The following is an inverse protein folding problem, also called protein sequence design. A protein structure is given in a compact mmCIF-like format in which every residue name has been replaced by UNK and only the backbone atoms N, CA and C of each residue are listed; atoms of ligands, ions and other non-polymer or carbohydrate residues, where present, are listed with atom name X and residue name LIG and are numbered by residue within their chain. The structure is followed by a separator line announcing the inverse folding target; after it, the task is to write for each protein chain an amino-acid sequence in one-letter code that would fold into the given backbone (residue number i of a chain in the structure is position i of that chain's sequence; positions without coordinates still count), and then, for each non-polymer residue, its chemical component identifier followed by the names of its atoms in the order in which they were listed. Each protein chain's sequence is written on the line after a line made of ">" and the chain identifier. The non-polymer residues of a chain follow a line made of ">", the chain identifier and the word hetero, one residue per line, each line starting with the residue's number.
data_IF_861278723493
#
_entry.id   IF_861278723493
#
_cell.length_a   1.000
_cell.length_b   1.000
_cell.length_c   1.000
_cell.angle_alpha   90.00
_cell.angle_beta   90.00
_cell.angle_gamma   90.00
#
_symmetry.space_group_name_H-M   'P 1'
#
loop_
_entity.id
_entity.type
_entity.pdbx_description
1 polymer ?
#
# COMPACT_ATOMS: atom_id res chain seq x y z
N UNK A 1 -18.50 5.34 6.09
CA UNK A 1 -17.13 4.78 4.76
C UNK A 1 -16.29 4.07 5.23
N UNK A 2 -16.18 3.14 5.39
CA UNK A 2 -14.93 2.45 6.03
C UNK A 2 -13.54 1.89 4.37
N UNK A 3 -12.32 2.04 5.37
CA UNK A 3 -11.52 2.12 4.04
C UNK A 3 -10.25 0.60 4.83
N UNK A 4 -10.10 -0.17 4.36
CA UNK A 4 -9.13 -1.38 4.55
C UNK A 4 -8.18 -1.22 3.72
N UNK A 5 -6.66 -0.83 4.20
CA UNK A 5 -5.60 -0.32 2.97
C UNK A 5 -4.73 -1.40 3.57
N UNK A 6 -3.81 -2.57 2.70
CA UNK A 6 -2.63 -2.89 2.99
C UNK A 6 -1.43 -2.67 2.28
N UNK A 7 -0.43 -2.67 3.20
CA UNK A 7 0.82 -2.06 2.72
C UNK A 7 1.81 -3.27 2.87
N UNK A 8 2.57 -3.68 1.40
CA UNK A 8 3.42 -4.79 1.72
C UNK A 8 4.81 -4.33 1.23
N UNK A 9 5.56 -5.67 1.25
CA UNK A 9 7.00 -5.09 0.25
C UNK A 9 8.12 -5.83 1.65
N UNK A 10 9.39 -5.38 1.03
CA UNK A 10 10.72 -5.83 1.98
C UNK A 10 10.89 -4.68 2.90
N UNK A 11 11.62 -5.21 4.04
CA UNK A 11 12.31 -4.06 4.97
C UNK A 11 12.93 -3.12 4.69
N UNK A 12 12.77 -1.95 4.77
CA UNK A 12 13.71 -1.11 4.30
C UNK A 12 12.79 -0.24 3.34
N UNK A 13 11.72 -0.72 2.93
CA UNK A 13 10.87 -0.12 1.45
C UNK A 13 9.74 1.28 1.86
N UNK A 14 10.26 1.79 3.33
CA UNK A 14 9.26 2.69 3.82
C UNK A 14 7.62 1.63 4.38
N UNK A 15 7.38 0.76 3.84
CA UNK A 15 6.39 -0.18 4.53
C UNK A 15 5.34 0.34 4.79
N UNK A 16 5.99 0.57 6.40
CA UNK A 16 5.55 0.40 8.18
C UNK A 16 5.31 2.02 7.85
N UNK A 17 6.64 3.03 7.50
CA UNK A 17 5.77 4.39 7.27
C UNK A 17 4.64 4.85 6.79
N UNK A 18 4.49 4.39 5.82
CA UNK A 18 3.76 4.64 4.66
C UNK A 18 2.02 4.80 5.06
N UNK A 19 2.19 3.17 5.28
CA UNK A 19 0.66 3.35 6.61
C UNK A 19 0.29 4.36 7.95
N UNK A 20 1.73 4.32 8.46
CA UNK A 20 1.63 5.04 9.82
C UNK A 20 1.37 6.57 9.42
N UNK A 21 1.65 7.16 8.10
CA UNK A 21 1.66 8.51 7.89
C UNK A 21 0.13 8.29 7.08
N UNK A 22 -0.52 7.59 6.32
CA UNK A 22 -1.88 7.13 6.24
C UNK A 22 -2.93 7.28 7.23
N UNK A 23 -2.40 6.73 8.37
CA UNK A 23 -2.72 7.15 9.26
C UNK A 23 -3.38 8.34 10.23
N UNK A 24 -2.28 9.20 10.55
CA UNK A 24 -1.80 10.04 10.76
C UNK A 24 -2.89 11.28 10.12
N UNK A 25 -2.84 11.00 8.34
CA UNK A 25 -3.63 11.93 7.88
C UNK A 25 -5.26 11.90 7.67
N UNK A 26 -5.57 10.62 8.02
CA UNK A 26 -6.87 10.28 7.92
C UNK A 26 -7.89 10.88 9.21
N UNK A 27 -6.43 10.54 10.66
CA UNK A 27 -7.03 11.06 12.09
C UNK A 27 -6.96 12.91 11.69
N UNK A 28 -6.25 13.38 11.01
CA UNK A 28 -6.05 15.42 10.47
C UNK A 28 -7.31 15.41 9.86
N UNK A 29 -7.80 14.32 9.06
CA UNK A 29 -9.62 14.69 8.52
C UNK A 29 -10.29 14.48 9.54
N UNK A 30 -10.37 13.99 10.34
CA UNK A 30 -11.29 13.46 11.34
C UNK A 30 -12.19 12.30 11.37
N UNK A 31 -10.87 11.54 10.30
CA UNK A 31 -11.44 9.85 10.50
C UNK A 31 -11.11 9.03 11.89
N UNK A 32 -11.51 8.09 12.02
CA UNK A 32 -10.79 7.32 12.84
C UNK A 32 -10.34 6.90 12.20
N UNK A 33 -8.86 5.85 12.72
CA UNK A 33 -7.95 5.45 12.24
C UNK A 33 -7.54 4.10 13.04
N UNK A 34 -6.95 3.27 12.73
CA UNK A 34 -5.55 2.02 13.50
C UNK A 34 -5.12 2.16 12.37
N UNK A 35 -3.50 1.06 12.85
CA UNK A 35 -2.50 1.12 12.17
C UNK A 35 -1.97 -0.55 13.00
N UNK A 36 -1.90 -1.26 11.93
CA UNK A 36 -1.59 -2.70 12.48
C UNK A 36 -0.28 -3.44 11.29
N UNK A 37 0.94 -3.30 12.29
CA UNK A 37 1.97 -3.68 11.30
C UNK A 37 2.35 -5.11 12.04
N UNK A 38 2.83 -5.92 10.76
CA UNK A 38 3.16 -7.10 10.78
C UNK A 38 5.03 -7.53 10.19
N UNK A 39 5.81 -8.13 10.87
CA UNK A 39 7.15 -8.01 10.10
C UNK A 39 7.93 -9.42 10.60
N UNK A 40 8.77 -10.14 9.92
CA UNK A 40 9.79 -11.44 10.24
C UNK A 40 10.67 -9.88 11.27
N UNK A 41 11.49 -11.76 11.99
CA UNK A 41 12.39 -11.26 12.97
C UNK A 41 13.87 -10.81 11.83
N UNK A 42 13.31 -11.09 10.57
CA UNK A 42 14.78 -10.77 9.79
C UNK A 42 15.05 -9.38 9.84
N UNK A 43 16.25 -9.18 10.56
CA UNK A 43 16.99 -7.70 10.51
C UNK A 43 17.18 -7.24 9.31
N UNK A 44 17.24 -7.78 8.31
CA UNK A 44 17.15 -7.57 6.72
C UNK A 44 16.62 -7.90 5.88
N UNK A 45 16.24 -7.30 4.85
CA UNK A 45 15.33 -8.11 3.27
C UNK A 45 14.59 -9.05 4.16
N UNK A 46 14.24 -9.58 5.00
CA UNK A 46 12.26 -9.67 5.31
C UNK A 46 11.49 -9.07 4.71
N UNK A 47 10.48 -9.74 4.74
CA UNK A 47 9.14 -9.37 4.47
C UNK A 47 8.26 -8.80 5.82
N UNK A 48 7.68 -7.08 5.21
CA UNK A 48 7.09 -5.75 6.18
C UNK A 48 5.34 -6.28 5.89
N UNK A 49 4.50 -5.87 6.24
CA UNK A 49 3.32 -5.61 5.66
C UNK A 49 3.11 -4.99 6.98
N UNK A 50 1.96 -3.75 6.61
CA UNK A 50 0.69 -3.18 7.66
C UNK A 50 -0.12 -3.12 6.72
N UNK A 51 -1.50 -2.66 7.40
CA UNK A 51 -3.18 -2.86 7.89
C UNK A 51 -3.29 -1.38 8.30
N UNK A 52 -4.03 -0.66 7.32
CA UNK A 52 -4.38 0.64 7.89
C UNK A 52 -5.71 0.96 7.82
N UNK A 53 -6.50 0.94 8.93
CA UNK A 53 -7.74 1.13 8.38
C UNK A 53 -8.05 2.40 8.91
N UNK A 54 -8.97 3.00 8.18
CA UNK A 54 -9.97 4.07 8.32
C UNK A 54 -11.54 4.41 8.06
N UNK A 55 -12.17 5.18 8.77
CA UNK A 55 -13.58 5.00 8.72
C UNK A 55 -13.69 6.22 9.38
N UNK A 56 -15.33 7.08 9.16
CA UNK A 56 -16.30 7.55 9.79
C UNK A 56 -16.80 7.55 11.25
N UNK A 57 -16.43 6.21 11.25
CA UNK A 57 -17.30 5.15 12.47
C UNK A 57 -15.99 4.61 13.36
N UNK A 58 -16.08 4.17 14.71
CA UNK A 58 -15.39 3.79 15.37
C UNK A 58 -15.10 2.48 15.20
N UNK A 59 -13.70 1.59 14.96
CA UNK A 59 -13.03 0.58 14.18
C UNK A 59 -12.79 -0.42 15.24
N UNK A 60 -13.55 -1.05 15.22
CA UNK A 60 -14.09 -2.24 16.38
C UNK A 60 -13.02 -3.59 16.09
N UNK A 61 -11.96 -3.16 15.29
CA UNK A 61 -10.73 -4.50 15.01
C UNK A 61 -10.28 -3.83 13.87
N UNK A 62 -8.86 -3.70 14.20
CA UNK A 62 -7.21 -3.55 13.35
C UNK A 62 -6.86 -4.56 12.50
N UNK A 63 -7.52 -5.66 12.38
CA UNK A 63 -7.10 -6.66 11.66
C UNK A 63 -8.72 -7.06 10.66
N UNK A 64 -8.19 -7.05 9.21
CA UNK A 64 -9.25 -7.15 8.13
C UNK A 64 -9.16 -8.57 7.40
N UNK A 65 -10.58 -8.92 7.14
CA UNK A 65 -10.14 -10.48 6.37
C UNK A 65 -10.17 -10.24 5.17
N UNK A 66 -10.35 -8.82 4.23
CA UNK A 66 -10.23 -8.33 3.25
C UNK A 66 -9.46 -6.79 2.95
N UNK A 67 -9.08 -6.74 1.48
CA UNK A 67 -8.84 -4.93 1.66
C UNK A 67 -9.58 -4.70 0.67
N UNK A 68 -9.98 -3.32 1.20
CA UNK A 68 -10.30 -2.34 -0.55
C UNK A 68 -9.23 -1.94 -1.08
N UNK A 69 -7.59 -1.69 -0.44
CA UNK A 69 -6.63 -1.31 -1.41
C UNK A 69 -5.61 -2.38 -0.63
N UNK A 70 -4.85 -2.53 -1.58
CA UNK A 70 -3.26 -2.93 -0.97
C UNK A 70 -2.36 -1.84 -2.24
N UNK A 71 -1.23 -1.74 -1.52
CA UNK A 71 -0.23 -1.72 -2.25
C UNK A 71 0.96 -2.26 -1.97
N UNK A 72 1.93 -3.18 -2.82
CA UNK A 72 2.89 -4.05 -2.65
C UNK A 72 3.82 -3.63 -3.84
N UNK A 73 5.14 -3.66 -3.50
CA UNK A 73 6.46 -3.66 -3.66
C UNK A 73 7.12 -4.56 -3.74
N UNK A 74 7.14 -5.89 -3.82
CA UNK A 74 7.69 -6.82 -4.18
C UNK A 74 6.98 -7.86 -4.54
N UNK A 75 7.17 -9.13 -5.19
CA UNK A 75 6.60 -10.17 -5.95
C UNK A 75 6.01 -10.81 -4.65
N UNK A 76 6.62 -11.37 -3.74
CA UNK A 76 6.37 -12.45 -2.76
C UNK A 76 5.02 -11.92 -1.85
N UNK A 77 5.17 -10.59 -1.87
CA UNK A 77 3.94 -9.75 -1.40
C UNK A 77 2.54 -10.14 -2.21
N UNK A 78 2.78 -9.86 -3.13
CA UNK A 78 1.64 -10.28 -4.22
C UNK A 78 1.13 -11.19 -4.78
N UNK A 79 1.68 -12.33 -4.36
CA UNK A 79 1.48 -13.55 -4.31
C UNK A 79 0.68 -13.75 -3.72
N UNK A 80 1.28 -13.65 -2.41
CA UNK A 80 0.87 -13.87 -1.13
C UNK A 80 -0.80 -12.69 -0.49
N UNK A 81 -0.86 -11.53 -1.08
CA UNK A 81 -2.15 -10.62 -0.70
C UNK A 81 -3.36 -10.60 -1.55
N UNK A 82 -2.71 -10.74 -3.03
CA UNK A 82 -3.61 -10.92 -4.50
C UNK A 82 -4.82 -11.69 -3.90
N UNK A 83 -4.81 -12.64 -3.30
CA UNK A 83 -6.24 -13.55 -3.56
C UNK A 83 -6.87 -12.63 -2.09
N UNK A 84 -6.95 -11.54 -1.57
CA UNK A 84 -7.45 -10.92 -0.19
C UNK A 84 -7.77 -9.43 -0.38
N UNK A 85 -8.25 -9.37 -1.62
CA UNK A 85 -8.48 -7.87 -2.27
C UNK A 85 -9.50 -7.17 -3.04
N UNK A 86 -9.83 -6.39 -3.27
CA UNK A 86 -11.22 -5.57 -3.94
C UNK A 86 -10.49 -4.99 -5.09
N UNK A 87 -9.29 -3.90 -4.85
CA UNK A 87 -9.21 -2.98 -5.47
C UNK A 87 -7.13 -3.18 -5.09
N UNK A 88 -6.59 -2.64 -6.50
CA UNK A 88 -4.86 -3.15 -6.82
C UNK A 88 -4.13 -2.00 -7.01
N UNK A 89 -3.00 -1.79 -6.17
CA UNK A 89 -1.42 -1.43 -6.89
C UNK A 89 -0.41 -1.70 -6.35
N UNK A 90 0.92 -2.09 -6.24
CA UNK A 90 1.63 -1.05 -7.63
C UNK A 90 2.55 -2.36 -8.48
N UNK A 91 2.61 -1.58 -9.98
CA UNK A 91 4.01 -2.76 -10.79
C UNK A 91 4.95 -2.48 -10.55
N UNK A 92 6.15 -2.09 -9.42
CA UNK A 92 7.64 -2.14 -9.06
C UNK A 92 7.47 -3.74 -9.65
N UNK A 93 7.32 -4.36 -9.43
CA UNK A 93 7.53 -5.75 -9.51
C UNK A 93 8.31 -6.61 -10.97
N UNK A 94 7.17 -5.95 -11.96
CA UNK A 94 7.45 -6.47 -12.98
C UNK A 94 7.90 -5.71 -14.66
N UNK A 95 9.40 -6.33 -14.39
CA UNK A 95 10.39 -5.56 -15.68
C UNK A 95 9.79 -6.80 -16.56
N UNK A 96 8.94 -7.12 -17.21
CA UNK A 96 8.51 -7.06 -18.36
C UNK A 96 6.62 -6.98 -18.47
N UNK A 97 6.45 -6.47 -19.59
CA UNK A 97 5.37 -6.03 -20.20
C UNK A 97 4.09 -6.10 -19.58
N UNK A 98 3.94 -4.41 -18.98
CA UNK A 98 2.59 -4.43 -18.14
C UNK A 98 1.37 -4.30 -18.86
N UNK A 99 1.14 -4.30 -20.14
CA UNK A 99 0.07 -4.23 -20.83
C UNK A 99 -0.88 -5.44 -20.54
N UNK A 100 -0.82 -6.83 -20.95
CA UNK A 100 -0.90 -8.14 -20.42
C UNK A 100 -1.58 -8.06 -18.78
N UNK A 101 -0.98 -7.27 -18.15
CA UNK A 101 -1.37 -7.60 -16.58
C UNK A 101 -2.53 -6.46 -16.38
N UNK A 102 -2.56 -5.16 -16.78
CA UNK A 102 -3.75 -4.29 -17.25
C UNK A 102 -4.60 -5.00 -17.15
N UNK A 103 -4.74 -5.34 -18.74
CA UNK A 103 -5.78 -6.52 -19.04
C UNK A 103 -6.53 -7.29 -18.22
N UNK A 104 -5.68 -8.20 -17.99
CA UNK A 104 -5.87 -9.44 -17.07
C UNK A 104 -6.64 -8.97 -15.91
N UNK A 105 -5.93 -8.13 -15.46
CA UNK A 105 -6.63 -7.76 -13.99
C UNK A 105 -8.20 -6.54 -14.19
N UNK A 106 -8.21 -5.58 -15.27
CA UNK A 106 -9.30 -5.07 -15.83
C UNK A 106 -10.29 -6.18 -16.13
N UNK A 107 -10.31 -7.26 -16.48
CA UNK A 107 -11.10 -8.02 -17.03
C UNK A 107 -11.91 -8.78 -15.48
N UNK A 108 -10.97 -8.89 -14.43
CA UNK A 108 -11.63 -9.00 -13.32
C UNK A 108 -12.19 -7.82 -12.48
N UNK A 109 -12.47 -6.77 -12.84
CA UNK A 109 -12.81 -5.87 -12.00
C UNK A 109 -12.19 -5.09 -10.91
N UNK A 110 -10.70 -5.26 -11.74
CA UNK A 110 -9.57 -4.12 -10.89
C UNK A 110 -9.11 -3.06 -11.84
N UNK A 111 -9.06 -1.89 -11.44
CA UNK A 111 -8.11 -0.89 -11.65
C UNK A 111 -6.76 -0.99 -11.30
N UNK A 112 -5.69 -0.93 -12.16
CA UNK A 112 -4.15 -1.27 -11.75
C UNK A 112 -3.52 0.04 -12.30
N UNK A 113 -3.57 0.84 -11.30
CA UNK A 113 -2.55 2.53 -11.56
C UNK A 113 -1.02 2.09 -11.01
N UNK A 114 -0.13 2.37 -12.54
CA UNK A 114 1.35 2.38 -12.12
C UNK A 114 1.34 3.86 -11.37
N UNK A 115 2.09 3.76 -10.26
CA UNK A 115 2.82 5.35 -9.90
C UNK A 115 4.25 5.51 -10.04
N UNK A 116 4.73 6.10 -11.00
CA UNK A 116 5.91 6.90 -10.85
C UNK A 116 6.58 7.69 -9.39
N UNK A 117 7.67 7.25 -8.76
CA UNK A 117 7.53 8.28 -7.70
C UNK A 117 9.47 8.98 -7.49
N UNK A 118 9.01 9.42 -7.78
CA UNK A 118 10.85 10.57 -8.33
C UNK A 118 10.93 11.22 -6.69
N UNK A 119 11.86 11.10 -5.83
CA UNK A 119 12.41 11.52 -4.51
C UNK A 119 13.29 13.34 -4.86
N UNK A 120 12.88 14.38 -4.77
CA UNK A 120 13.43 15.23 -5.26
C UNK A 120 13.75 15.51 -3.79
N UNK A 121 15.44 15.96 -3.71
CA UNK A 121 15.76 16.57 -2.29
C UNK A 121 15.63 18.17 -2.23
N UNK A 122 14.91 18.82 -1.26
CA UNK A 122 14.68 19.95 -0.92
C UNK A 122 15.70 20.34 -0.17
N UNK A 123 16.58 21.61 -0.02
CA UNK A 123 16.86 22.41 0.70
C UNK A 123 15.69 22.59 2.37
N UNK A 124 16.85 22.80 3.35
CA UNK A 124 16.29 22.71 5.19
C UNK A 124 16.11 21.28 4.87
N UNK A 125 16.29 19.80 4.57
CA UNK A 125 16.02 18.77 5.18
C UNK A 125 14.54 17.91 5.24
N UNK A 126 13.79 18.69 4.37
CA UNK A 126 12.15 18.10 3.87
C UNK A 126 12.72 17.36 2.79
N UNK A 127 11.77 16.01 2.50
CA UNK A 127 11.93 15.61 1.81
C UNK A 127 10.75 15.48 0.50
N UNK A 128 10.97 16.16 -0.62
CA UNK A 128 9.65 15.82 -1.40
C UNK A 128 9.35 14.70 -2.21
N UNK A 129 7.83 14.38 -1.92
CA UNK A 129 7.80 13.40 -3.21
C UNK A 129 6.64 13.53 -4.03
N UNK A 130 7.12 13.52 -5.74
CA UNK A 130 6.32 13.82 -6.72
C UNK A 130 5.92 12.60 -7.11
N UNK A 131 4.89 12.42 -7.00
CA UNK A 131 3.75 11.09 -7.41
C UNK A 131 3.24 11.51 -8.74
N UNK A 132 3.43 10.95 -9.59
CA UNK A 132 2.81 10.51 -10.69
C UNK A 132 2.09 9.37 -11.08
N UNK A 133 0.83 9.79 -11.79
CA UNK A 133 0.19 8.46 -11.72
C UNK A 133 -0.02 8.53 -13.31
N UNK A 134 -0.62 7.02 -13.98
CA UNK A 134 -1.49 7.20 -15.10
C UNK A 134 -2.42 5.69 -14.74
N UNK A 135 -3.82 6.25 -15.66
CA UNK A 135 -5.23 5.43 -15.48
C UNK A 135 -5.19 5.17 -16.88
#
# INVERSE_FOLDING_TARGET
>A
MTQEVLIAGFGGQGILLAGQVLADAAMRQGYYATWFPSYGPEMRGGTANCTTIYADVEIGSPIASSYDTIIVMNQPSLEKFAPKVGQFANPAVLKRELAPLQDLYREKGYYLVEIDVEQVPVPDGKNQVDVVYTV
#
